data_IF_289346458549
#
_entry.id   IF_289346458549
#
_cell.length_a   1.000
_cell.length_b   1.000
_cell.length_c   1.000
_cell.angle_alpha   90.00
_cell.angle_beta   90.00
_cell.angle_gamma   90.00
#
_symmetry.space_group_name_H-M   'P 1'
#
loop_
_entity.id
_entity.type
_entity.pdbx_description
1 polymer ?
#
# COMPACT_ATOMS: atom_id res chain seq x y z
N UNK A 1 -10.92 5.16 7.29
CA UNK A 1 -10.87 5.60 5.55
C UNK A 1 -11.94 4.65 5.12
N UNK A 2 -13.22 4.97 4.89
CA UNK A 2 -14.31 4.00 4.63
C UNK A 2 -13.84 3.45 2.94
N UNK A 3 -14.55 2.36 2.56
CA UNK A 3 -14.73 1.90 1.29
C UNK A 3 -14.48 3.10 0.36
N UNK A 4 -15.62 3.15 -0.06
CA UNK A 4 -15.97 4.36 -0.86
C UNK A 4 -14.88 5.17 -1.42
N UNK A 5 -14.65 5.96 -0.48
CA UNK A 5 -13.38 7.14 -0.71
C UNK A 5 -11.97 6.38 -0.72
N UNK A 6 -11.96 5.22 -0.33
CA UNK A 6 -10.79 4.13 -1.54
C UNK A 6 -10.81 4.55 -2.50
N UNK A 7 -11.94 3.74 -2.83
CA UNK A 7 -12.02 3.20 -4.19
C UNK A 7 -11.96 4.44 -5.43
N UNK A 8 -12.14 5.54 -5.06
CA UNK A 8 -12.56 6.98 -5.89
C UNK A 8 -10.75 7.46 -5.63
N UNK A 9 -10.24 7.22 -4.24
CA UNK A 9 -8.65 7.84 -4.00
C UNK A 9 -7.88 6.43 -5.67
N UNK A 10 -7.96 5.61 -5.46
CA UNK A 10 -7.62 3.94 -6.28
C UNK A 10 -7.89 4.88 -7.91
N UNK A 11 -9.27 5.27 -8.11
CA UNK A 11 -9.12 5.53 -9.93
C UNK A 11 -8.64 7.02 -10.21
N UNK A 12 -8.41 7.85 -9.02
CA UNK A 12 -7.53 9.37 -9.07
C UNK A 12 -5.75 8.83 -9.70
N UNK A 13 -5.75 8.05 -8.76
CA UNK A 13 -4.35 7.23 -8.74
C UNK A 13 -3.79 6.92 -10.08
N UNK A 14 -5.35 5.66 -10.85
CA UNK A 14 -5.11 5.20 -12.40
C UNK A 14 -5.10 6.38 -13.13
N UNK A 15 -5.55 7.76 -12.77
CA UNK A 15 -5.62 8.78 -13.79
C UNK A 15 -4.50 9.83 -14.04
N UNK A 16 -3.67 9.25 -12.77
CA UNK A 16 -1.81 9.90 -12.68
C UNK A 16 -2.53 10.92 -11.34
N UNK A 17 -3.21 11.47 -11.01
CA UNK A 17 -3.13 11.97 -9.90
C UNK A 17 -2.00 11.32 -8.45
N UNK A 18 -1.29 12.39 -8.32
CA UNK A 18 -0.29 12.63 -7.44
C UNK A 18 -0.98 12.87 -5.70
N UNK A 19 -1.68 13.84 -5.64
CA UNK A 19 -2.55 14.22 -4.82
C UNK A 19 -3.62 13.16 -4.37
N UNK A 20 -3.76 12.18 -5.17
CA UNK A 20 -5.00 11.46 -4.42
C UNK A 20 -3.72 9.68 -3.75
N UNK A 21 -2.67 10.18 -4.51
CA UNK A 21 -1.81 9.03 -3.48
C UNK A 21 -1.27 9.72 -2.41
N UNK A 22 -1.06 11.01 -2.16
CA UNK A 22 -0.73 11.29 -0.88
C UNK A 22 -1.82 11.49 0.14
N UNK A 23 -3.32 11.50 -0.42
CA UNK A 23 -4.72 11.34 0.32
C UNK A 23 -4.64 9.91 0.59
N UNK A 24 -3.96 8.65 -0.29
CA UNK A 24 -4.26 7.44 0.61
C UNK A 24 -2.92 6.98 1.05
N UNK A 25 -1.95 7.51 1.34
CA UNK A 25 -0.28 7.90 2.32
C UNK A 25 -1.10 8.55 3.50
N UNK A 26 -1.76 9.31 3.60
CA UNK A 26 -2.44 10.02 4.95
C UNK A 26 -3.38 8.82 5.50
N UNK A 27 -3.85 8.33 4.84
CA UNK A 27 -5.22 7.28 5.53
C UNK A 27 -4.79 6.07 5.72
N UNK A 28 -3.59 5.64 5.09
CA UNK A 28 -3.46 4.25 4.82
C UNK A 28 -2.24 3.71 5.50
N UNK A 29 -1.18 4.72 5.49
CA UNK A 29 0.33 4.84 5.79
C UNK A 29 0.68 3.96 7.16
N UNK A 30 -0.43 4.24 8.58
CA UNK A 30 -0.85 3.28 9.72
C UNK A 30 -0.80 2.16 9.54
N UNK A 31 -1.90 1.51 9.02
CA UNK A 31 -2.10 0.33 8.87
C UNK A 31 -1.49 -0.81 8.14
N UNK A 32 -0.76 -0.10 6.97
CA UNK A 32 0.68 -0.37 6.13
C UNK A 32 1.94 -0.88 6.91
N UNK A 33 2.03 0.33 7.72
CA UNK A 33 3.26 0.06 8.52
C UNK A 33 3.00 -1.19 9.83
N UNK A 34 1.92 -0.44 10.50
CA UNK A 34 1.54 -1.93 11.56
C UNK A 34 1.65 -3.26 11.36
N UNK A 35 1.37 -3.70 9.64
CA UNK A 35 1.05 -4.78 9.34
C UNK A 35 2.86 -5.26 9.14
N UNK A 36 3.26 -4.50 8.51
CA UNK A 36 4.58 -4.58 7.88
C UNK A 36 5.61 -4.87 9.20
N UNK A 37 5.18 -4.30 10.44
CA UNK A 37 5.83 -4.48 11.74
C UNK A 37 5.71 -5.22 12.14
N UNK A 38 4.40 -5.63 12.32
CA UNK A 38 3.90 -7.38 12.41
C UNK A 38 4.75 -8.37 11.83
N UNK A 39 4.93 -8.27 10.40
CA UNK A 39 5.76 -9.42 9.95
C UNK A 39 7.06 -9.48 10.03
N UNK A 40 7.65 -8.08 9.93
CA UNK A 40 9.84 -8.07 9.90
C UNK A 40 10.10 -7.57 10.95
N UNK A 41 9.24 -7.56 12.03
CA UNK A 41 9.62 -7.72 13.50
C UNK A 41 10.77 -6.77 13.90
N UNK A 42 10.75 -6.01 12.87
CA UNK A 42 11.78 -4.65 12.71
C UNK A 42 11.35 -3.21 12.60
N UNK A 43 11.35 -2.47 13.35
CA UNK A 43 11.06 -1.05 12.67
C UNK A 43 11.41 -0.73 11.84
N UNK A 44 12.74 -0.46 11.62
CA UNK A 44 13.04 -0.19 10.41
C UNK A 44 13.14 -0.41 8.88
N UNK A 45 13.23 -1.62 9.01
CA UNK A 45 12.38 -2.28 7.90
C UNK A 45 11.24 -2.02 7.75
N UNK A 46 10.23 -2.02 8.76
CA UNK A 46 8.90 -1.76 8.59
C UNK A 46 8.61 -0.35 7.93
N UNK A 47 9.45 0.67 8.47
CA UNK A 47 9.21 1.63 7.68
C UNK A 47 9.62 1.80 6.27
N UNK A 48 10.80 1.53 5.75
CA UNK A 48 11.11 1.22 4.26
C UNK A 48 9.92 0.54 3.67
N UNK A 49 9.55 -0.68 4.35
CA UNK A 49 8.80 -1.41 3.57
C UNK A 49 7.29 -0.50 3.45
N UNK A 50 7.05 0.01 4.74
CA UNK A 50 5.69 0.88 4.16
C UNK A 50 5.81 2.21 3.39
N UNK A 51 7.19 2.62 3.20
CA UNK A 51 7.39 3.51 1.89
C UNK A 51 7.44 2.66 0.31
N UNK A 52 7.68 1.90 0.43
CA UNK A 52 8.01 1.05 -0.69
C UNK A 52 6.78 0.71 -1.39
N UNK A 53 5.89 0.14 -0.36
CA UNK A 53 4.24 -0.16 -0.47
C UNK A 53 3.11 1.29 -1.53
N UNK A 54 3.61 2.25 -1.16
CA UNK A 54 2.96 3.43 -1.58
C UNK A 54 3.87 3.44 -3.16
N UNK A 55 5.26 3.23 -3.45
CA UNK A 55 5.72 3.17 -4.33
C UNK A 55 5.23 1.72 -5.30
N UNK A 56 4.72 0.89 -4.84
CA UNK A 56 4.61 0.04 -5.83
C UNK A 56 3.62 0.29 -6.10
N UNK A 57 2.12 0.38 -5.47
CA UNK A 57 1.09 0.98 -5.44
C UNK A 57 0.82 2.03 -6.63
N UNK A 58 1.95 3.42 -6.79
CA UNK A 58 1.91 3.99 -8.13
C UNK A 58 2.21 3.29 -9.06
N UNK A 59 3.02 2.16 -9.06
CA UNK A 59 3.93 1.49 -9.96
C UNK A 59 2.42 0.80 -10.70
N UNK A 60 2.36 0.15 -9.82
CA UNK A 60 1.02 -1.25 -10.10
C UNK A 60 -0.28 -0.86 -10.24
N UNK A 61 -0.53 0.71 -10.22
CA UNK A 61 -2.07 0.55 -9.68
C UNK A 61 -3.15 0.56 -11.27
N UNK A 62 -2.21 0.49 -12.25
CA UNK A 62 -2.94 0.06 -13.31
C UNK A 62 -3.46 -1.56 -13.32
N UNK A 63 -2.86 -1.97 -12.87
CA UNK A 63 -3.28 -3.63 -12.61
C UNK A 63 -4.29 -3.95 -11.61
N UNK A 64 -4.55 -2.81 -10.81
CA UNK A 64 -6.03 -2.76 -10.14
C UNK A 64 -7.26 -2.97 -10.21
N UNK A 65 -7.99 -3.84 -9.99
CA UNK A 65 -9.35 -4.41 -10.72
C UNK A 65 -10.75 -3.76 -9.85
N UNK A 66 -11.26 -2.30 -10.97
CA UNK A 66 -12.38 -2.12 -10.02
C UNK A 66 -13.27 -3.19 -9.76
N UNK A 67 -13.99 -2.77 -8.58
CA UNK A 67 -14.52 -3.94 -7.57
C UNK A 67 -14.31 -4.77 -7.04
N UNK A 68 -12.74 -5.20 -6.91
CA UNK A 68 -11.94 -5.97 -6.13
C UNK A 68 -11.42 -5.01 -4.93
N UNK A 69 -11.80 -5.47 -3.72
CA UNK A 69 -11.14 -5.09 -2.49
C UNK A 69 -9.93 -3.91 -2.68
N UNK A 70 -9.78 -2.55 -2.84
CA UNK A 70 -8.67 -1.82 -2.26
C UNK A 70 -7.65 -2.00 -1.26
N UNK A 71 -8.53 -2.22 0.03
CA UNK A 71 -7.37 -2.78 1.41
C UNK A 71 -6.86 -3.96 0.96
N UNK A 72 -7.51 -4.94 0.68
CA UNK A 72 -7.27 -6.12 -0.15
C UNK A 72 -5.88 -6.02 -0.68
N UNK A 73 -6.31 -5.65 -1.87
CA UNK A 73 -4.68 -5.08 -3.42
C UNK A 73 -4.00 -4.55 -2.23
N UNK A 74 -3.55 -3.62 -1.66
CA UNK A 74 -2.81 -3.02 -0.71
C UNK A 74 -1.90 -3.82 -0.08
N UNK A 75 -2.73 -4.62 1.08
CA UNK A 75 -2.43 -5.79 1.76
C UNK A 75 -1.56 -6.59 1.43
N UNK A 76 -1.52 -7.13 0.17
CA UNK A 76 -1.24 -8.00 -1.08
C UNK A 76 0.70 -7.39 -1.20
N UNK A 77 0.40 -6.14 -1.17
CA UNK A 77 1.41 -5.33 -1.65
C UNK A 77 2.55 -5.48 -0.58
N UNK A 78 1.85 -5.07 0.38
CA UNK A 78 2.53 -4.91 1.79
C UNK A 78 3.07 -6.33 2.27
N UNK A 79 2.14 -7.45 1.91
CA UNK A 79 2.95 -9.00 2.30
C UNK A 79 3.95 -9.15 1.87
N UNK A 80 3.87 -9.06 0.10
CA UNK A 80 4.28 -9.92 -0.73
C UNK A 80 5.97 -9.17 -0.51
N UNK A 81 5.78 -7.50 -0.40
CA UNK A 81 7.43 -7.00 -0.50
C UNK A 81 8.00 -7.26 1.51
N UNK A 82 7.30 -7.33 2.42
CA UNK A 82 7.69 -7.99 3.43
C UNK A 82 8.39 -9.50 3.54
N UNK A 83 7.51 -10.47 2.95
CA UNK A 83 8.16 -11.67 2.25
C UNK A 83 9.24 -11.70 1.60
N UNK A 84 9.02 -10.92 0.43
CA UNK A 84 10.35 -10.46 -0.17
C UNK A 84 11.81 -10.63 0.75
N UNK A 85 11.54 -9.43 1.74
CA UNK A 85 12.85 -9.04 2.36
C UNK A 85 13.09 -10.07 3.11
N UNK A 86 12.29 -10.84 4.34
CA UNK A 86 12.53 -11.94 5.01
C UNK A 86 13.21 -13.11 3.97
N UNK A 87 13.26 -12.82 2.89
CA UNK A 87 13.78 -14.11 2.38
C UNK A 87 14.99 -13.71 1.79
N UNK A 88 15.38 -12.37 1.96
CA UNK A 88 16.97 -11.61 1.06
C UNK A 88 17.83 -11.26 3.07
N UNK A 89 17.49 -11.59 3.53
CA UNK A 89 18.54 -12.38 4.70
C UNK A 89 18.34 -13.35 4.82
#
# INVERSE_FOLDING_TARGET
MDTNRLEVLMSKIIDGDLEALEGLYRGFHHAVFTYSLYLLRNRAQAEDNAQDVFLQIWAKVSSYKKGSSPTGWIMRITHNLAIDRVRRQ
#
